data_IF_489303382604
#
_entry.id   IF_489303382604
#
_cell.length_a   1.000
_cell.length_b   1.000
_cell.length_c   1.000
_cell.angle_alpha   90.00
_cell.angle_beta   90.00
_cell.angle_gamma   90.00
#
_symmetry.space_group_name_H-M   'P 1'
#
loop_
_entity.id
_entity.type
_entity.pdbx_description
1 polymer ?
#
# COMPACT_ATOMS: atom_id res chain seq x y z
N UNK A 1 5.45 -19.44 -13.00
CA UNK A 1 5.39 -17.87 -12.56
C UNK A 1 4.30 -17.68 -11.37
N UNK A 2 5.06 -17.44 -10.68
CA UNK A 2 3.57 -17.17 -9.45
C UNK A 2 4.13 -15.70 -9.00
N UNK A 3 3.28 -15.03 -7.85
CA UNK A 3 3.36 -13.49 -7.24
C UNK A 3 3.47 -14.10 -5.48
N UNK A 4 4.67 -13.74 -5.43
CA UNK A 4 5.15 -13.97 -4.08
C UNK A 4 4.31 -13.53 -3.01
N UNK A 5 3.92 -14.61 -1.83
CA UNK A 5 3.19 -14.29 -0.71
C UNK A 5 3.29 -13.04 -0.32
N UNK A 6 4.57 -12.04 0.28
CA UNK A 6 4.93 -10.85 0.75
C UNK A 6 3.98 -9.74 -0.20
N UNK A 7 4.02 -9.94 -1.54
CA UNK A 7 3.39 -8.95 -2.29
C UNK A 7 1.78 -9.24 -2.76
N UNK A 8 1.02 -10.51 -1.86
CA UNK A 8 -0.10 -10.80 -1.79
C UNK A 8 -0.56 -10.23 -0.80
N UNK A 9 0.22 -9.81 0.31
CA UNK A 9 0.12 -9.32 1.33
C UNK A 9 -0.72 -7.90 1.68
N UNK A 10 -1.81 -7.85 2.51
CA UNK A 10 -2.44 -6.10 2.46
C UNK A 10 -1.57 -5.41 3.23
N UNK A 11 -1.46 -4.34 2.29
CA UNK A 11 -0.66 -3.19 2.50
C UNK A 11 -1.41 -2.27 2.04
N UNK A 12 -0.96 -0.92 2.65
CA UNK A 12 -1.64 0.25 2.17
C UNK A 12 -0.05 0.93 1.34
N UNK A 13 0.00 0.71 0.07
CA UNK A 13 1.31 1.18 -0.74
C UNK A 13 1.28 2.32 -1.17
N UNK A 14 2.08 3.07 -0.20
CA UNK A 14 2.68 4.61 -0.07
C UNK A 14 3.21 5.08 -1.73
N UNK A 15 3.04 6.17 -1.84
CA UNK A 15 3.78 7.20 -3.09
C UNK A 15 3.20 6.73 -4.32
N UNK A 16 4.40 6.88 -5.18
CA UNK A 16 4.20 7.25 -6.35
C UNK A 16 3.94 5.88 -7.44
N UNK A 17 4.29 4.59 -6.94
CA UNK A 17 4.72 3.68 -7.46
C UNK A 17 4.74 2.40 -6.33
N UNK A 18 4.54 0.76 -6.34
CA UNK A 18 4.91 -0.12 -5.62
C UNK A 18 5.70 -1.51 -6.20
N UNK A 19 6.38 -1.77 -5.35
CA UNK A 19 6.62 -3.46 -6.34
C UNK A 19 5.98 -4.53 -6.05
N UNK A 20 6.02 -5.49 -7.15
CA UNK A 20 5.55 -6.40 -7.08
C UNK A 20 6.83 -7.43 -7.18
N UNK A 21 6.86 -8.70 -6.53
CA UNK A 21 7.63 -9.26 -6.46
C UNK A 21 6.86 -10.71 -7.00
N UNK A 22 7.44 -11.28 -8.26
CA UNK A 22 7.54 -12.53 -8.74
C UNK A 22 8.22 -13.29 -8.67
N UNK A 23 8.08 -14.61 -8.96
CA UNK A 23 8.89 -16.01 -9.05
C UNK A 23 8.76 -16.50 -10.45
N UNK A 24 9.87 -16.95 -11.06
CA UNK A 24 9.79 -17.46 -12.27
C UNK A 24 10.29 -18.80 -11.85
N UNK A 25 9.53 -20.10 -11.67
CA UNK A 25 10.28 -21.41 -11.33
C UNK A 25 10.12 -22.41 -12.79
N UNK A 26 11.73 -22.26 -13.23
CA UNK A 26 12.04 -23.32 -13.98
C UNK A 26 12.78 -24.63 -13.33
N UNK A 27 12.23 -25.46 -13.13
CA UNK A 27 12.50 -26.98 -12.43
C UNK A 27 12.82 -27.85 -13.82
N UNK A 28 13.13 -27.65 -15.12
CA UNK A 28 13.07 -28.40 -15.95
C UNK A 28 14.30 -29.35 -15.80
N UNK A 29 13.87 -30.92 -16.53
CA UNK A 29 15.08 -31.62 -15.81
C UNK A 29 16.87 -31.69 -17.11
N UNK A 30 17.48 -31.29 -16.05
CA UNK A 30 19.00 -31.37 -16.80
C UNK A 30 19.07 -32.58 -17.68
N UNK A 31 19.28 -32.53 -19.66
CA UNK A 31 20.88 -31.64 -19.29
C UNK A 31 19.94 -30.37 -20.31
N UNK A 32 19.16 -30.24 -20.58
CA UNK A 32 18.22 -29.21 -21.35
C UNK A 32 18.13 -27.61 -20.95
N UNK A 33 19.02 -27.32 -19.58
CA UNK A 33 19.65 -25.89 -19.21
C UNK A 33 17.86 -25.41 -19.30
N UNK A 34 18.18 -24.17 -18.94
CA UNK A 34 17.26 -22.94 -18.56
C UNK A 34 16.40 -22.96 -20.22
N UNK A 35 14.92 -23.04 -19.63
CA UNK A 35 13.73 -22.85 -20.66
C UNK A 35 13.56 -21.48 -21.30
N UNK A 36 14.60 -20.25 -20.53
CA UNK A 36 14.66 -18.74 -21.01
C UNK A 36 14.98 -18.29 -22.34
N UNK A 37 14.41 -17.65 -22.92
CA UNK A 37 14.33 -16.13 -22.39
C UNK A 37 12.36 -15.76 -21.76
N UNK A 38 12.48 -15.51 -20.73
CA UNK A 38 10.44 -15.95 -20.23
C UNK A 38 10.01 -14.27 -20.59
N UNK A 39 9.28 -14.15 -21.56
CA UNK A 39 8.62 -12.99 -21.82
C UNK A 39 7.29 -12.77 -20.44
N UNK A 40 7.71 -11.81 -19.19
CA UNK A 40 6.73 -11.17 -18.64
C UNK A 40 5.84 -10.09 -18.68
N UNK A 41 4.50 -10.02 -18.33
CA UNK A 41 3.83 -8.90 -18.76
C UNK A 41 2.82 -8.75 -17.25
N UNK A 42 2.92 -7.71 -16.74
CA UNK A 42 2.21 -7.00 -15.67
C UNK A 42 1.46 -6.30 -15.96
N UNK A 43 0.18 -6.55 -15.62
CA UNK A 43 -1.07 -5.55 -16.17
C UNK A 43 -1.65 -5.34 -14.54
N UNK A 44 -2.08 -3.90 -14.48
CA UNK A 44 -2.78 -3.33 -13.48
C UNK A 44 -4.11 -3.11 -13.74
N UNK A 45 -4.63 -3.32 -13.57
CA UNK A 45 -6.46 -3.22 -14.07
C UNK A 45 -6.62 -2.75 -12.65
N UNK A 46 -7.51 -1.32 -13.02
CA UNK A 46 -7.88 -0.64 -12.12
C UNK A 46 -9.46 -0.34 -12.32
N UNK A 47 -10.56 -0.17 -11.62
CA UNK A 47 -12.04 0.04 -12.19
C UNK A 47 -11.97 1.36 -12.00
N UNK A 48 -13.48 1.66 -12.67
CA UNK A 48 -14.07 2.52 -13.57
C UNK A 48 -13.88 4.18 -12.71
N UNK A 49 -14.00 4.31 -11.47
CA UNK A 49 -13.47 5.52 -11.07
C UNK A 49 -12.19 5.70 -10.87
N UNK A 50 -11.74 5.71 -11.57
CA UNK A 50 -9.72 5.83 -11.87
C UNK A 50 -10.09 6.76 -13.15
N UNK A 51 -9.75 7.97 -13.50
CA UNK A 51 -9.86 8.89 -14.83
C UNK A 51 -8.65 8.67 -15.53
N UNK A 52 -7.69 8.12 -14.91
CA UNK A 52 -6.49 7.33 -16.21
C UNK A 52 -6.75 5.91 -16.66
N UNK A 53 -5.79 5.89 -17.70
CA UNK A 53 -5.24 4.54 -17.91
C UNK A 53 -6.22 3.35 -17.16
N UNK A 54 -6.81 2.55 -17.81
CA UNK A 54 -7.61 1.26 -16.79
C UNK A 54 -6.96 0.20 -17.03
N UNK A 55 -5.91 -0.04 -17.39
CA UNK A 55 -5.06 -0.74 -18.12
C UNK A 55 -3.85 -0.51 -17.80
N UNK A 56 -2.96 -0.63 -17.03
CA UNK A 56 -1.32 -0.23 -17.09
C UNK A 56 -0.87 -1.27 -17.32
N UNK A 57 0.35 -1.60 -18.54
CA UNK A 57 0.95 -2.84 -18.93
C UNK A 57 2.34 -2.52 -19.01
N UNK A 58 3.22 -3.28 -18.37
CA UNK A 58 4.86 -3.34 -18.56
C UNK A 58 5.12 -4.67 -18.57
N UNK A 59 5.87 -4.66 -19.42
CA UNK A 59 6.56 -5.72 -20.67
C UNK A 59 7.72 -5.63 -20.30
N UNK A 60 8.44 -6.53 -19.45
CA UNK A 60 9.92 -7.25 -19.37
C UNK A 60 10.27 -8.80 -19.43
N UNK A 61 11.56 -9.35 -19.65
CA UNK A 61 11.84 -10.25 -20.38
C UNK A 61 13.25 -10.40 -19.49
N UNK A 62 13.09 -11.68 -19.41
CA UNK A 62 13.88 -12.22 -17.58
C UNK A 62 15.07 -13.72 -18.57
N UNK A 63 16.08 -13.57 -18.77
CA UNK A 63 16.89 -14.61 -19.17
C UNK A 63 17.06 -15.27 -18.32
N UNK A 64 16.97 -15.39 -16.62
CA UNK A 64 17.40 -16.69 -16.16
C UNK A 64 15.96 -16.68 -15.24
N UNK A 65 15.61 -17.58 -14.55
CA UNK A 65 14.52 -18.02 -13.45
C UNK A 65 15.03 -16.97 -12.19
N UNK A 66 14.29 -17.21 -11.63
CA UNK A 66 14.28 -16.77 -9.79
C UNK A 66 13.83 -15.77 -9.65
N UNK A 67 13.69 -14.75 -8.45
CA UNK A 67 13.03 -13.67 -7.82
C UNK A 67 13.36 -12.10 -8.62
N UNK A 68 12.45 -11.55 -9.16
CA UNK A 68 12.14 -10.37 -9.58
C UNK A 68 11.20 -9.47 -9.20
N UNK A 69 11.40 -8.53 -9.37
CA UNK A 69 10.94 -7.34 -9.05
C UNK A 69 10.41 -6.60 -9.97
N UNK A 70 9.40 -6.09 -9.90
CA UNK A 70 8.48 -5.38 -10.89
C UNK A 70 8.10 -4.11 -10.67
N UNK A 71 8.01 -2.47 -11.20
CA UNK A 71 7.68 -1.54 -10.36
C UNK A 71 6.36 -0.98 -11.11
N UNK A 72 4.87 -1.41 -10.46
CA UNK A 72 3.74 -0.83 -11.06
C UNK A 72 3.20 0.43 -10.26
N UNK A 73 2.59 1.48 -11.33
CA UNK A 73 2.42 2.73 -10.76
C UNK A 73 1.44 2.74 -9.92
N UNK A 74 0.85 3.50 -8.28
CA UNK A 74 0.07 3.58 -7.30
C UNK A 74 -1.06 4.78 -8.21
N UNK A 75 -2.43 3.94 -8.04
CA UNK A 75 -3.42 4.53 -8.32
C UNK A 75 -3.39 6.07 -6.87
N UNK A 76 -4.12 7.31 -7.18
CA UNK A 76 -4.33 8.30 -6.56
C UNK A 76 -5.82 8.15 -5.71
N UNK A 77 -6.91 7.41 -6.14
CA UNK A 77 -8.38 7.27 -5.88
C UNK A 77 -8.02 6.20 -5.20
N UNK A 78 -8.90 6.11 -3.79
CA UNK A 78 -9.70 4.80 -3.65
C UNK A 78 -10.44 3.83 -4.18
N UNK A 79 -9.52 2.74 -4.54
CA UNK A 79 -9.86 2.02 -5.51
C UNK A 79 -9.56 0.35 -5.81
N UNK A 80 -10.17 -0.66 -5.94
CA UNK A 80 -9.39 -1.99 -5.43
C UNK A 80 -8.77 -2.03 -7.01
N UNK A 81 -7.98 -2.55 -7.38
CA UNK A 81 -7.11 -2.99 -8.57
C UNK A 81 -7.09 -4.23 -8.42
N UNK A 82 -6.62 -5.02 -9.06
CA UNK A 82 -6.31 -6.55 -9.99
C UNK A 82 -4.88 -6.33 -10.58
N UNK A 83 -3.59 -7.21 -10.28
CA UNK A 83 -2.35 -7.20 -10.96
C UNK A 83 -2.60 -8.66 -11.32
N UNK A 84 -1.93 -8.63 -12.83
CA UNK A 84 -2.24 -9.92 -13.43
C UNK A 84 -0.83 -9.85 -14.31
N UNK A 85 0.02 -10.92 -13.55
CA UNK A 85 1.06 -11.54 -14.37
C UNK A 85 0.80 -12.19 -15.25
N UNK A 86 1.28 -12.41 -16.80
CA UNK A 86 1.70 -13.24 -17.48
C UNK A 86 2.99 -13.82 -18.20
N UNK A 87 3.10 -14.98 -18.65
CA UNK A 87 4.89 -15.28 -18.68
C UNK A 87 4.41 -16.05 -19.87
N UNK A 88 5.06 -15.91 -21.06
CA UNK A 88 5.38 -16.46 -22.45
C UNK A 88 6.93 -17.41 -22.25
N UNK A 89 6.56 -18.52 -22.12
CA UNK A 89 8.14 -19.39 -22.25
C UNK A 89 8.67 -19.28 -23.59
N UNK A 90 9.64 -19.87 -23.98
CA UNK A 90 10.72 -19.69 -25.20
C UNK A 90 9.64 -20.93 -26.42
N UNK A 91 9.12 -21.62 -25.83
CA UNK A 91 8.48 -22.39 -25.99
C UNK A 91 6.68 -22.51 -26.04
N UNK A 92 6.57 -20.98 -25.99
CA UNK A 92 5.50 -20.52 -26.68
C UNK A 92 4.10 -21.17 -25.26
N UNK A 93 5.04 -21.77 -24.19
CA UNK A 93 3.58 -22.11 -22.94
C UNK A 93 3.61 -20.66 -22.78
N UNK A 94 2.43 -20.48 -22.19
CA UNK A 94 1.70 -19.44 -21.62
C UNK A 94 1.37 -19.52 -20.12
N UNK A 95 1.74 -18.90 -19.43
CA UNK A 95 1.16 -19.22 -17.52
C UNK A 95 0.98 -17.38 -16.89
N UNK A 96 -0.01 -18.14 -16.26
CA UNK A 96 -0.64 -16.27 -15.58
C UNK A 96 -1.16 -16.93 -14.09
N UNK A 97 -0.81 -15.40 -13.08
CA UNK A 97 -1.18 -15.62 -12.28
C UNK A 97 -1.76 -14.13 -11.89
N UNK A 98 -2.62 -13.72 -10.94
CA UNK A 98 -3.42 -12.40 -10.47
C UNK A 98 -3.34 -12.89 -9.21
N UNK A 99 -3.44 -11.30 -8.42
CA UNK A 99 -4.01 -10.86 -6.94
C UNK A 99 -4.44 -9.93 -6.72
N UNK A 100 -5.99 -9.65 -6.17
CA UNK A 100 -6.38 -8.36 -6.12
C UNK A 100 -5.36 -7.26 -4.81
N UNK A 101 -5.74 -6.00 -4.99
CA UNK A 101 -5.02 -4.90 -4.57
C UNK A 101 -6.27 -4.36 -3.91
N UNK A 102 -6.13 -3.37 -2.65
CA UNK A 102 -6.94 -2.20 -2.68
C UNK A 102 -5.63 -0.86 -2.61
N UNK A 103 -6.26 -0.08 -3.03
CA UNK A 103 -5.52 1.17 -3.18
C UNK A 103 -6.25 2.23 -2.10
N UNK A 104 -5.71 2.43 -0.79
CA UNK A 104 -6.49 3.26 0.31
C UNK A 104 -5.70 4.76 -0.47
N UNK A 105 -6.59 5.99 -0.17
CA UNK A 105 -6.02 7.15 0.14
C UNK A 105 -5.80 7.57 1.26
N UNK A 106 -4.34 8.02 1.69
CA UNK A 106 -3.97 8.31 3.30
C UNK A 106 -5.00 9.05 3.76
N UNK A 107 -5.96 8.46 4.52
CA UNK A 107 -7.11 9.14 5.39
C UNK A 107 -6.09 9.34 6.75
N UNK A 108 -5.01 8.09 7.17
CA UNK A 108 -4.68 8.31 8.43
C UNK A 108 -4.04 10.03 9.05
N UNK A 109 -3.11 10.19 7.51
CA UNK A 109 -2.56 11.40 7.94
C UNK A 109 -3.59 12.90 7.94
N UNK A 110 -5.00 12.38 7.18
CA UNK A 110 -5.58 14.10 7.83
C UNK A 110 -6.00 13.66 9.32
N UNK A 111 -6.48 12.36 9.67
CA UNK A 111 -7.35 12.05 10.87
C UNK A 111 -6.06 12.62 12.01
N UNK A 112 -4.96 12.11 11.91
CA UNK A 112 -3.89 12.94 12.52
C UNK A 112 -4.58 14.16 13.12
N UNK A 113 -4.28 15.41 12.01
CA UNK A 113 -4.37 16.55 11.92
C UNK A 113 -6.23 16.87 12.16
N UNK A 114 -7.15 16.23 12.29
CA UNK A 114 -8.02 16.18 12.36
C UNK A 114 -8.48 16.40 13.99
N UNK A 115 -7.76 15.12 14.68
CA UNK A 115 -7.77 14.74 15.93
C UNK A 115 -6.96 15.85 16.52
N UNK A 116 -5.77 16.47 16.72
CA UNK A 116 -4.70 17.37 16.85
C UNK A 116 -5.13 18.36 17.14
N UNK A 117 -5.61 19.15 16.16
CA UNK A 117 -6.24 20.72 16.23
C UNK A 117 -7.23 21.03 16.66
N UNK A 118 -8.19 20.78 16.88
CA UNK A 118 -9.43 20.04 18.52
C UNK A 118 -8.73 20.62 19.65
N UNK A 119 -8.01 19.49 19.78
CA UNK A 119 -6.98 19.29 21.49
C UNK A 119 -6.21 20.93 21.50
N UNK A 120 -5.31 20.87 20.47
CA UNK A 120 -4.67 22.38 20.67
C UNK A 120 -5.55 23.42 20.62
N UNK A 121 -6.81 23.45 20.14
CA UNK A 121 -7.33 24.53 20.31
C UNK A 121 -8.06 25.06 21.31
N UNK A 122 -8.97 23.60 22.03
CA UNK A 122 -9.24 23.50 23.74
C UNK A 122 -8.17 24.17 24.63
N UNK A 123 -6.88 22.77 24.50
CA UNK A 123 -5.58 23.22 25.27
C UNK A 123 -5.24 25.14 25.31
N UNK A 124 -5.34 25.53 23.85
CA UNK A 124 -4.80 27.12 24.25
C UNK A 124 -6.28 28.08 24.60
N UNK A 125 -7.47 27.69 24.35
CA UNK A 125 -8.93 28.32 25.31
C UNK A 125 -8.65 28.12 26.99
N UNK A 126 -8.48 27.00 27.11
CA UNK A 126 -8.23 26.99 28.67
C UNK A 126 -7.36 27.23 29.25
N UNK A 127 -5.84 27.51 28.95
CA UNK A 127 -4.58 28.38 29.00
C UNK A 127 -4.83 29.50 29.08
N UNK A 128 -5.80 30.04 27.73
CA UNK A 128 -6.03 31.85 27.66
C UNK A 128 -7.56 32.05 28.73
N UNK A 129 -8.32 31.44 28.70
CA UNK A 129 -9.35 31.46 29.90
C UNK A 129 -9.19 31.45 30.74
N UNK A 130 -8.15 30.61 31.68
CA UNK A 130 -7.76 30.41 32.87
C UNK A 130 -8.54 31.72 33.99
N UNK A 131 -9.93 31.26 34.77
CA UNK A 131 -9.70 32.03 35.69
C UNK A 131 -8.81 32.26 36.45
N UNK A 132 -8.39 33.90 36.83
CA UNK A 132 -7.09 33.46 37.80
C UNK A 132 -7.43 33.91 39.03
N UNK A 133 -8.64 33.76 39.65
CA UNK A 133 -9.72 33.51 40.70
C UNK A 133 -8.71 32.62 41.51
N UNK A 134 -7.95 32.30 42.38
CA UNK A 134 -8.17 31.47 43.16
C UNK A 134 -9.37 31.76 44.55
N UNK A 135 -10.14 30.54 44.19
CA UNK A 135 -11.50 30.70 44.83
C UNK A 135 -11.10 29.39 46.05
N UNK A 136 -10.66 30.22 47.61
CA UNK A 136 -9.63 28.95 48.55
C UNK A 136 -10.87 27.96 48.53
N UNK A 137 -10.84 27.10 49.08
CA UNK A 137 -11.76 25.75 48.87
C UNK A 137 -12.25 26.41 50.31
N UNK A 138 -13.54 26.28 50.68
CA UNK A 138 -13.97 26.50 51.59
C UNK A 138 -13.41 25.75 53.23
N UNK A 139 -12.64 26.26 53.62
CA UNK A 139 -11.40 25.73 54.68
C UNK A 139 -12.70 26.07 55.94
N UNK A 140 -13.08 25.41 56.78
CA UNK A 140 -13.95 25.22 58.21
C UNK A 140 -12.71 25.68 59.09
N UNK A 141 -12.50 26.89 59.41
CA UNK A 141 -11.92 27.64 61.10
C UNK A 141 -12.82 27.22 61.86
N UNK A 142 -12.37 26.07 62.92
CA UNK A 142 -13.01 25.74 64.38
C UNK A 142 -12.30 27.02 65.16
N UNK A 143 -13.56 28.02 65.50
CA UNK A 143 -13.26 28.87 66.54
C UNK A 143 -13.51 28.09 68.02
N UNK A 144 -12.60 28.06 68.70
CA UNK A 144 -12.43 27.36 70.24
C UNK A 144 -12.50 28.28 71.10
N UNK A 145 -13.33 29.12 71.48
CA UNK A 145 -13.37 29.49 72.78
C UNK A 145 -13.11 29.10 73.58
#
# INVERSE_FOLDING_TARGET
>A
IYITHPSRAFRDEEGKSFWVEIEIVDNYRYPSGNQGPYHVTTTLLVPGNYQGDRTIKQNQTYSLPGKHRIKLPTVGVRTSGTVLVEMVDKNGLYFSDDFSLTFHMHYYKLLKWLLVLPMLGMFGVLVILRPQGAVPLPSFSRNND
#
